data_IF_255083265587
#
_entry.id   IF_255083265587
#
_cell.length_a   1.000
_cell.length_b   1.000
_cell.length_c   1.000
_cell.angle_alpha   90.00
_cell.angle_beta   90.00
_cell.angle_gamma   90.00
#
_symmetry.space_group_name_H-M   'P 1'
#
loop_
_entity.id
_entity.type
_entity.pdbx_description
1 polymer ?
#
# COMPACT_ATOMS: atom_id res chain seq x y z
N UNK A 1 35.44 -23.74 76.75
CA UNK A 1 36.10 -24.04 75.69
C UNK A 1 35.21 -24.30 74.43
N UNK A 2 34.79 -23.54 74.06
CA UNK A 2 35.53 -22.94 72.32
C UNK A 2 35.10 -23.69 71.31
N UNK A 3 33.92 -23.35 70.50
CA UNK A 3 34.49 -23.18 69.18
C UNK A 3 33.02 -22.95 68.32
N UNK A 4 33.40 -21.75 67.80
CA UNK A 4 33.03 -21.05 66.93
C UNK A 4 33.83 -21.63 65.04
N UNK A 5 33.36 -21.22 63.98
CA UNK A 5 32.15 -20.87 63.25
C UNK A 5 32.57 -21.60 61.68
N UNK A 6 31.58 -21.65 60.89
CA UNK A 6 31.44 -21.35 59.16
C UNK A 6 30.85 -22.60 58.60
N UNK A 7 29.77 -22.20 57.84
CA UNK A 7 29.95 -22.41 56.55
C UNK A 7 28.94 -21.96 55.94
N UNK A 8 28.51 -21.14 55.07
CA UNK A 8 27.38 -20.70 54.16
C UNK A 8 26.57 -21.30 53.21
N UNK A 9 25.68 -21.62 52.98
CA UNK A 9 25.07 -22.50 51.51
C UNK A 9 24.09 -21.25 51.12
N UNK A 10 24.28 -20.35 50.16
CA UNK A 10 24.00 -19.63 48.78
C UNK A 10 22.79 -20.79 48.03
N UNK A 11 21.71 -20.71 48.18
CA UNK A 11 20.95 -21.55 46.92
C UNK A 11 20.97 -20.81 46.03
N UNK A 12 21.59 -20.90 44.94
CA UNK A 12 21.35 -20.62 43.43
C UNK A 12 19.90 -20.90 42.94
N UNK A 13 19.11 -19.56 42.87
CA UNK A 13 18.03 -19.91 42.35
C UNK A 13 18.67 -19.37 40.86
N UNK A 14 17.85 -20.28 39.97
CA UNK A 14 18.45 -20.59 38.02
C UNK A 14 16.96 -20.56 37.71
N UNK A 15 16.07 -19.72 37.79
CA UNK A 15 14.99 -19.39 37.03
C UNK A 15 15.39 -19.27 35.62
N UNK A 16 15.30 -19.61 34.72
CA UNK A 16 15.28 -19.97 33.57
C UNK A 16 14.83 -19.08 32.53
N UNK A 17 14.56 -17.65 32.20
CA UNK A 17 13.45 -16.90 31.96
C UNK A 17 13.98 -17.07 30.20
N UNK A 18 13.34 -18.39 29.75
CA UNK A 18 13.55 -18.19 28.02
C UNK A 18 12.20 -16.90 27.44
N UNK A 19 12.81 -15.67 27.42
CA UNK A 19 11.89 -14.72 26.55
C UNK A 19 12.48 -15.42 25.33
N UNK A 20 11.22 -15.57 24.31
CA UNK A 20 11.44 -15.49 22.81
C UNK A 20 11.84 -14.35 22.30
N UNK A 21 12.59 -13.74 21.93
CA UNK A 21 13.08 -12.52 20.87
C UNK A 21 12.26 -12.62 19.84
N UNK A 22 10.92 -12.38 19.28
CA UNK A 22 10.81 -12.00 18.41
C UNK A 22 11.04 -11.53 17.68
N UNK A 23 11.74 -11.34 16.27
CA UNK A 23 12.34 -10.21 15.60
C UNK A 23 10.92 -9.08 15.31
N UNK A 24 10.63 -8.51 15.99
CA UNK A 24 9.88 -7.63 15.66
C UNK A 24 10.97 -7.03 14.56
N UNK A 25 10.96 -7.14 13.30
CA UNK A 25 11.10 -6.66 11.60
C UNK A 25 9.73 -5.45 11.99
N UNK A 26 10.58 -4.40 12.49
CA UNK A 26 9.76 -3.01 11.67
C UNK A 26 9.47 -2.62 10.23
N UNK A 27 8.36 -3.65 9.98
CA UNK A 27 7.96 -3.47 8.66
C UNK A 27 7.60 -2.02 8.05
N UNK A 28 8.29 -1.14 7.62
CA UNK A 28 9.00 -0.28 6.95
C UNK A 28 7.28 0.04 6.08
N UNK A 29 6.51 0.66 6.30
CA UNK A 29 5.23 1.10 5.62
C UNK A 29 5.83 1.77 4.44
N UNK A 30 4.76 1.08 3.21
CA UNK A 30 4.96 1.24 2.12
C UNK A 30 4.17 3.49 2.12
N UNK A 31 5.01 4.01 0.94
CA UNK A 31 4.25 5.19 0.99
C UNK A 31 4.25 5.77 -0.23
N UNK A 32 2.87 6.28 -0.62
CA UNK A 32 2.24 6.89 -0.82
C UNK A 32 3.03 8.32 -1.53
N UNK A 33 3.70 8.55 -2.40
CA UNK A 33 4.51 9.73 -2.23
C UNK A 33 4.03 10.89 -3.03
N UNK A 34 3.37 10.65 -4.41
CA UNK A 34 3.26 11.27 -5.39
C UNK A 34 1.89 10.73 -6.13
N UNK A 35 1.02 11.72 -7.06
CA UNK A 35 -0.30 11.40 -7.43
C UNK A 35 -0.15 12.47 -8.63
N UNK A 36 0.25 11.84 -9.93
CA UNK A 36 0.21 12.94 -11.28
C UNK A 36 -0.71 12.28 -12.30
N UNK A 37 -1.49 13.06 -12.83
CA UNK A 37 -2.74 12.85 -13.88
C UNK A 37 -2.37 14.04 -14.96
N UNK A 38 -1.63 13.13 -16.07
CA UNK A 38 -1.71 13.20 -17.13
C UNK A 38 -2.83 12.97 -18.53
N UNK A 39 -3.13 13.90 -19.59
CA UNK A 39 -3.68 13.15 -20.63
C UNK A 39 -2.87 13.11 -21.86
N UNK A 40 -2.87 11.75 -22.51
CA UNK A 40 -1.87 11.38 -23.47
C UNK A 40 -2.97 10.74 -24.19
N UNK A 41 -2.85 10.97 -25.78
CA UNK A 41 -3.56 10.03 -26.61
C UNK A 41 -4.92 9.52 -26.62
N UNK A 42 -5.68 10.60 -26.07
CA UNK A 42 -6.92 10.33 -25.85
C UNK A 42 -7.61 9.94 -24.49
N UNK A 43 -6.30 9.18 -23.92
CA UNK A 43 -6.35 8.11 -22.54
C UNK A 43 -6.09 9.50 -21.36
N UNK A 44 -6.74 9.20 -20.27
CA UNK A 44 -6.26 9.95 -19.13
C UNK A 44 -4.90 8.64 -18.18
N UNK A 45 -4.12 9.23 -18.00
CA UNK A 45 -2.91 8.50 -17.15
C UNK A 45 -2.85 8.96 -15.57
N UNK A 46 -2.81 8.07 -14.61
CA UNK A 46 -2.76 8.61 -13.36
C UNK A 46 -1.58 7.52 -12.88
N UNK A 47 -0.72 8.57 -12.70
CA UNK A 47 0.89 7.92 -12.01
C UNK A 47 1.11 7.98 -10.45
N UNK A 48 0.73 6.76 -9.53
CA UNK A 48 0.79 6.99 -8.18
C UNK A 48 2.33 6.36 -7.90
N UNK A 49 3.07 7.16 -7.22
CA UNK A 49 4.55 6.89 -6.91
C UNK A 49 4.40 6.17 -5.40
N UNK A 50 5.10 5.17 -5.30
CA UNK A 50 5.18 3.96 -4.21
C UNK A 50 6.45 3.85 -3.88
N UNK A 51 6.90 4.41 -2.36
CA UNK A 51 8.61 4.14 -1.82
C UNK A 51 8.59 2.77 -2.05
N UNK A 52 7.61 1.53 -2.30
CA UNK A 52 8.27 0.46 -2.59
C UNK A 52 7.12 -0.20 -3.55
N UNK A 53 7.69 -1.28 -4.15
CA UNK A 53 6.77 -2.05 -5.01
C UNK A 53 5.40 -2.77 -4.37
N UNK A 54 4.58 -2.44 -4.87
CA UNK A 54 2.77 -2.75 -4.49
C UNK A 54 2.21 -3.01 -5.24
N UNK A 55 1.46 -3.87 -5.61
CA UNK A 55 0.01 -4.87 -6.35
C UNK A 55 -0.94 -3.94 -5.54
N UNK A 56 -1.46 -3.14 -5.94
CA UNK A 56 -3.03 -2.39 -5.36
C UNK A 56 -4.88 -3.50 -5.81
N UNK A 57 -5.36 -3.30 -4.76
CA UNK A 57 -6.60 -4.17 -5.35
C UNK A 57 -7.67 -3.15 -6.09
N UNK A 58 -8.16 -3.16 -6.93
CA UNK A 58 -8.98 -2.06 -7.51
C UNK A 58 -10.72 -2.60 -7.43
N UNK A 59 -11.35 -1.52 -7.44
CA UNK A 59 -13.03 -2.03 -7.71
C UNK A 59 -13.22 -0.63 -8.35
N UNK A 60 -15.06 -1.14 -9.20
CA UNK A 60 -15.38 0.21 -9.67
C UNK A 60 -16.55 0.11 -9.01
N UNK A 61 -16.98 1.51 -8.69
CA UNK A 61 -18.94 1.85 -7.80
C UNK A 61 -19.16 2.65 -8.45
N UNK A 62 -20.29 2.62 -8.97
CA UNK A 62 -21.47 2.93 -9.58
C UNK A 62 -21.68 3.91 -8.69
N UNK A 63 -23.04 4.77 -9.04
CA UNK A 63 -23.58 6.11 -8.24
C UNK A 63 -22.91 7.23 -7.23
N UNK A 64 -21.67 7.75 -7.47
CA UNK A 64 -21.73 8.06 -9.08
C UNK A 64 -20.41 7.50 -9.04
N UNK A 65 -19.87 7.46 -10.66
CA UNK A 65 -19.42 6.55 -11.19
C UNK A 65 -17.49 6.86 -10.57
N UNK A 66 -16.57 5.82 -10.00
CA UNK A 66 -15.92 5.67 -9.61
C UNK A 66 -14.66 4.43 -9.88
N UNK A 67 -13.51 4.93 -9.77
CA UNK A 67 -12.82 3.89 -9.34
C UNK A 67 -11.90 4.16 -8.14
N UNK A 68 -12.02 3.58 -7.54
CA UNK A 68 -11.38 2.79 -6.12
C UNK A 68 -10.09 1.71 -6.37
N UNK A 69 -8.89 2.20 -5.61
CA UNK A 69 -7.72 1.75 -5.61
C UNK A 69 -6.48 1.55 -4.65
N UNK A 70 -6.64 0.89 -3.85
CA UNK A 70 -6.27 0.27 -2.28
C UNK A 70 -5.16 -0.05 -2.37
N UNK A 71 -4.27 0.17 -1.49
CA UNK A 71 -2.76 -0.15 -1.45
C UNK A 71 -3.08 -0.78 0.27
N UNK A 72 -2.69 -1.93 0.38
CA UNK A 72 -2.27 -2.63 1.32
C UNK A 72 -1.30 -2.28 2.13
N UNK A 73 -1.16 -2.17 3.43
CA UNK A 73 0.05 -1.98 4.08
C UNK A 73 0.68 -0.72 3.51
N UNK A 74 0.08 0.30 3.50
CA UNK A 74 0.56 1.69 2.28
C UNK A 74 -0.11 3.07 3.44
N UNK A 75 0.84 3.76 3.88
CA UNK A 75 0.09 4.99 3.95
C UNK A 75 0.48 5.76 3.35
N UNK A 76 -0.19 7.20 3.08
CA UNK A 76 0.02 8.51 2.60
C UNK A 76 1.12 9.08 2.91
N UNK A 77 2.02 9.94 1.92
CA UNK A 77 3.31 10.45 2.48
C UNK A 77 2.70 11.77 2.68
N UNK A 78 3.54 12.92 3.78
CA UNK A 78 3.62 13.92 4.19
C UNK A 78 2.88 14.92 3.27
N UNK A 79 3.90 14.87 1.77
CA UNK A 79 3.47 16.14 0.76
C UNK A 79 1.88 15.53 0.14
N UNK A 80 1.62 14.18 0.29
CA UNK A 80 0.32 13.89 -0.57
C UNK A 80 -0.44 14.76 -0.27
N UNK A 81 -1.53 15.51 -1.47
CA UNK A 81 -2.21 16.34 -1.40
C UNK A 81 -3.46 15.78 -2.46
N UNK A 82 -4.73 16.28 -2.36
CA UNK A 82 -5.79 15.91 -3.26
C UNK A 82 -5.82 16.03 -4.30
N UNK A 83 -5.59 15.98 -5.52
CA UNK A 83 -5.22 16.56 -6.68
C UNK A 83 -6.58 17.04 -7.56
N UNK A 84 -7.19 18.10 -7.68
CA UNK A 84 -8.48 18.63 -8.44
C UNK A 84 -7.82 18.65 -10.11
N UNK A 85 -8.80 17.71 -10.72
CA UNK A 85 -8.35 17.26 -12.01
C UNK A 85 -9.84 17.15 -12.84
N UNK A 86 -9.70 18.13 -13.85
CA UNK A 86 -10.94 18.29 -14.68
C UNK A 86 -10.35 18.13 -16.48
N UNK A 87 -9.69 16.66 -16.21
CA UNK A 87 -8.94 16.85 -17.67
C UNK A 87 -9.47 15.25 -18.31
N UNK A 88 -10.47 14.94 -19.13
CA UNK A 88 -10.68 13.93 -19.70
C UNK A 88 -12.39 13.78 -19.11
N UNK A 89 -12.13 12.35 -19.05
CA UNK A 89 -13.00 11.55 -17.89
C UNK A 89 -12.70 11.58 -16.24
N UNK A 90 -11.48 11.93 -16.38
CA UNK A 90 -11.39 12.31 -14.47
C UNK A 90 -12.08 13.68 -14.36
N UNK A 91 -12.59 13.79 -13.08
CA UNK A 91 -13.31 14.59 -12.27
C UNK A 91 -11.98 15.03 -11.17
N UNK A 92 -11.44 14.55 -10.17
CA UNK A 92 -10.84 14.56 -9.05
C UNK A 92 -9.77 13.61 -8.80
N UNK A 93 -8.87 13.29 -8.11
CA UNK A 93 -8.26 12.20 -7.69
C UNK A 93 -8.03 12.85 -6.23
N UNK A 94 -8.21 11.56 -5.37
CA UNK A 94 -8.45 11.72 -3.68
C UNK A 94 -7.83 10.67 -3.08
N UNK A 95 -6.81 11.21 -2.60
CA UNK A 95 -5.91 10.19 -1.47
C UNK A 95 -6.17 9.99 -0.06
N UNK A 96 -6.66 8.84 0.67
CA UNK A 96 -6.42 9.21 1.92
C UNK A 96 -6.32 7.84 2.53
N UNK A 97 -5.72 7.89 3.49
CA UNK A 97 -5.81 6.78 4.77
C UNK A 97 -7.13 6.21 5.45
N UNK A 98 -7.75 4.80 5.05
CA UNK A 98 -8.72 3.87 5.09
C UNK A 98 -8.47 3.54 6.91
N UNK A 99 -7.78 2.93 6.82
CA UNK A 99 -7.27 1.78 8.11
C UNK A 99 -6.08 2.28 8.91
N UNK A 100 -6.20 2.34 10.08
CA UNK A 100 -4.45 2.60 10.49
C UNK A 100 -3.75 1.50 10.76
N UNK A 101 -4.25 0.07 11.68
CA UNK A 101 -3.70 -0.67 11.64
C UNK A 101 -4.57 -2.18 11.28
N UNK A 102 -4.54 -2.91 10.23
CA UNK A 102 -3.07 -3.06 9.03
C UNK A 102 -3.72 -1.17 8.13
N UNK A 103 -2.71 -0.61 7.90
CA UNK A 103 -2.51 0.80 7.21
C UNK A 103 -2.83 0.51 5.85
N UNK A 104 -3.86 0.75 5.33
CA UNK A 104 -4.85 1.13 4.03
C UNK A 104 -4.94 2.56 3.25
N UNK A 105 -4.21 2.44 2.39
CA UNK A 105 -4.51 3.73 1.81
C UNK A 105 -5.01 3.56 0.20
N UNK A 106 -6.33 4.57 0.56
CA UNK A 106 -7.21 4.56 -0.72
C UNK A 106 -6.77 5.58 -1.60
N UNK A 107 -6.81 5.32 -2.93
CA UNK A 107 -6.99 6.53 -4.34
C UNK A 107 -8.39 6.01 -4.81
N UNK A 108 -8.90 7.53 -4.37
CA UNK A 108 -10.18 6.96 -5.49
C UNK A 108 -10.10 8.51 -6.64
N UNK A 109 -10.45 7.77 -7.82
CA UNK A 109 -10.52 8.56 -8.95
C UNK A 109 -11.85 8.87 -9.38
N UNK A 110 -12.33 9.81 -9.07
CA UNK A 110 -14.25 10.43 -9.34
C UNK A 110 -14.01 10.47 -11.10
N UNK A 111 -14.48 9.62 -11.72
CA UNK A 111 -15.10 9.86 -13.20
C UNK A 111 -16.03 10.76 -13.33
N UNK A 112 -16.10 11.01 -14.56
CA UNK A 112 -17.54 11.50 -15.58
C UNK A 112 -18.86 10.28 -15.41
N UNK A 113 -18.36 9.73 -16.23
CA UNK A 113 -18.90 8.84 -16.62
C UNK A 113 -18.13 6.97 -16.19
N UNK A 114 -19.07 5.93 -16.45
CA UNK A 114 -18.32 4.67 -16.66
C UNK A 114 -16.95 4.33 -17.56
N UNK A 115 -15.88 4.41 -16.60
CA UNK A 115 -14.43 4.22 -18.21
C UNK A 115 -13.94 2.84 -18.06
N UNK A 116 -13.61 2.08 -19.00
CA UNK A 116 -12.63 1.08 -19.40
C UNK A 116 -11.15 1.02 -18.64
N UNK A 117 -10.90 0.85 -17.74
CA UNK A 117 -9.11 1.16 -17.16
C UNK A 117 -8.25 -0.01 -17.35
N UNK A 118 -7.17 0.05 -17.03
CA UNK A 118 -5.81 -0.96 -17.00
C UNK A 118 -4.87 -0.60 -16.54
N UNK A 119 -4.18 -1.07 -15.20
CA UNK A 119 -3.17 -1.01 -14.43
C UNK A 119 -1.94 -1.33 -14.90
N UNK A 120 -1.12 -0.86 -14.28
CA UNK A 120 0.44 -1.37 -14.39
C UNK A 120 1.05 -1.06 -13.54
N UNK A 121 1.44 -2.23 -12.71
CA UNK A 121 2.22 -2.04 -11.69
C UNK A 121 3.74 -1.97 -12.02
N UNK A 122 4.49 -1.31 -11.55
CA UNK A 122 5.92 -0.97 -11.78
C UNK A 122 6.89 -1.11 -10.37
N UNK A 123 8.24 -1.20 -10.64
CA UNK A 123 8.78 -1.12 -9.18
C UNK A 123 9.01 -0.16 -8.08
N UNK A 124 8.21 0.82 -8.36
CA UNK A 124 8.24 2.31 -7.19
C UNK A 124 6.96 2.95 -7.88
N UNK A 125 5.83 2.82 -8.79
CA UNK A 125 4.71 3.52 -9.35
C UNK A 125 3.93 2.51 -9.93
N UNK A 126 2.47 2.78 -9.86
CA UNK A 126 1.13 2.16 -10.18
C UNK A 126 1.14 2.86 -11.20
N UNK A 127 0.68 2.61 -12.79
CA UNK A 127 0.27 3.24 -13.37
C UNK A 127 -1.22 2.71 -13.96
N UNK A 128 -2.11 3.90 -14.18
CA UNK A 128 -3.47 3.92 -14.44
C UNK A 128 -3.90 4.62 -15.69
N UNK A 129 -4.28 3.60 -16.72
CA UNK A 129 -4.51 4.33 -18.08
C UNK A 129 -6.68 4.08 -17.60
N UNK A 130 -6.43 4.96 -17.93
CA UNK A 130 -8.20 5.76 -18.19
C UNK A 130 -8.89 5.49 -19.70
N UNK A 131 -9.53 4.63 -19.79
CA UNK A 131 -9.90 5.32 -21.40
C UNK A 131 -9.55 4.23 -22.27
N UNK A 132 -8.61 3.31 -22.01
CA UNK A 132 -7.79 2.33 -23.05
C UNK A 132 -8.70 0.80 -22.82
N UNK A 133 -9.35 0.13 -23.83
CA UNK A 133 -10.70 -1.01 -23.37
C UNK A 133 -9.69 -2.14 -23.20
N UNK A 134 -10.20 -2.18 -21.91
CA UNK A 134 -10.10 -3.70 -21.14
C UNK A 134 -9.73 -3.52 -19.80
N UNK A 135 -11.51 -3.98 -19.24
CA UNK A 135 -10.92 -4.34 -17.25
C UNK A 135 -10.50 -5.50 -17.04
N UNK A 136 -9.20 -5.01 -17.03
CA UNK A 136 -8.62 -6.03 -16.41
C UNK A 136 -7.47 -5.67 -15.42
N UNK A 137 -7.70 -6.77 -14.00
CA UNK A 137 -6.40 -6.68 -13.05
C UNK A 137 -5.40 -7.62 -14.25
N UNK A 138 -3.95 -7.03 -15.11
CA UNK A 138 -3.50 -7.81 -15.28
C UNK A 138 -2.76 -8.86 -14.07
N UNK A 139 -3.28 -9.85 -14.14
CA UNK A 139 -2.48 -11.31 -13.27
C UNK A 139 -2.96 -12.32 -14.16
N UNK A 140 -2.45 -12.55 -15.67
CA UNK A 140 -2.12 -13.59 -16.61
C UNK A 140 -0.28 -13.48 -16.84
N UNK A 141 0.14 -14.56 -16.56
CA UNK A 141 1.87 -14.86 -16.75
C UNK A 141 2.14 -14.92 -18.00
N UNK A 142 3.48 -15.08 -18.28
CA UNK A 142 3.75 -15.13 -19.68
C UNK A 142 3.18 -16.82 -19.93
N UNK A 143 3.06 -16.99 -20.87
CA UNK A 143 2.61 -18.73 -21.23
C UNK A 143 4.48 -18.77 -21.91
N UNK A 144 5.16 -19.74 -20.74
CA UNK A 144 6.05 -20.77 -21.28
C UNK A 144 6.14 -20.96 -22.65
N UNK A 145 7.10 -20.53 -23.69
CA UNK A 145 7.40 -21.45 -24.62
C UNK A 145 7.42 -23.12 -25.09
N UNK A 146 7.16 -23.71 -25.91
CA UNK A 146 7.10 -25.18 -26.06
C UNK A 146 8.46 -25.92 -26.35
#
# INVERSE_FOLDING_TARGET
MTHLPKIAWISFLAAAFVFPLSPTATAQNTQIRHVSVVKSGGTVQIQIETSKRVVPLTEVVTDPDRLVIDFADAVPGPELRAVPVNQGEVKAVRVGRVTSNPPVTRVVVDLKSAQPFRLFPSSKSVMVKIGEGGISPMAAAPAAPA
#
